data_IF_107974621465
#
_entry.id   IF_107974621465
#
_cell.length_a   1.000
_cell.length_b   1.000
_cell.length_c   1.000
_cell.angle_alpha   90.00
_cell.angle_beta   90.00
_cell.angle_gamma   90.00
#
_symmetry.space_group_name_H-M   'P 1'
#
loop_
_entity.id
_entity.type
_entity.pdbx_description
1 polymer ?
#
# COMPACT_ATOMS: atom_id res chain seq x y z
N UNK A 1 19.44 3.66 8.88
CA UNK A 1 18.59 4.27 8.54
C UNK A 1 17.43 4.16 9.40
N UNK A 2 16.72 4.84 10.31
CA UNK A 2 15.91 4.57 11.32
C UNK A 2 14.23 5.56 9.84
N UNK A 3 13.33 4.80 9.99
CA UNK A 3 11.89 4.91 9.85
C UNK A 3 11.45 5.06 10.71
N UNK A 4 11.16 6.63 11.25
CA UNK A 4 9.83 6.56 12.08
C UNK A 4 8.69 6.94 11.19
N UNK A 5 8.03 5.63 10.76
CA UNK A 5 6.27 5.76 10.73
C UNK A 5 5.81 6.38 11.82
N UNK A 6 5.31 7.39 11.31
CA UNK A 6 4.26 8.25 12.29
C UNK A 6 2.72 7.44 12.62
N UNK A 7 2.65 5.71 13.11
CA UNK A 7 2.31 5.31 13.11
C UNK A 7 1.35 5.43 14.43
N UNK A 8 0.00 5.76 14.39
CA UNK A 8 -0.60 5.94 15.44
C UNK A 8 -1.71 4.75 15.68
N UNK A 9 -1.59 3.96 16.78
CA UNK A 9 -1.87 2.79 17.54
C UNK A 9 -3.45 3.86 17.98
N UNK A 10 -4.63 3.22 17.92
CA UNK A 10 -5.85 3.84 18.30
C UNK A 10 -5.48 3.38 19.61
N UNK A 11 -6.13 4.14 20.82
CA UNK A 11 -5.90 3.51 22.11
C UNK A 11 -7.56 2.80 22.52
N UNK A 12 -6.37 1.17 22.89
CA UNK A 12 -7.74 0.05 22.51
C UNK A 12 -7.71 -0.59 21.84
N UNK A 13 -7.61 -0.51 20.48
CA UNK A 13 -7.44 -1.09 19.17
C UNK A 13 -5.99 -1.65 18.40
N UNK A 14 -6.44 -2.37 17.51
CA UNK A 14 -5.57 -3.15 16.71
C UNK A 14 -5.58 -2.22 15.14
N UNK A 15 -5.83 -1.18 15.51
CA UNK A 15 -5.56 -0.10 13.84
C UNK A 15 -4.70 0.64 13.83
N UNK A 16 -3.73 -0.03 13.38
CA UNK A 16 -2.93 1.14 12.45
C UNK A 16 -2.79 2.21 11.57
N UNK A 17 -3.12 3.54 11.52
CA UNK A 17 -3.05 4.79 11.00
C UNK A 17 -1.76 5.22 10.72
N UNK A 18 -1.73 5.63 8.81
CA UNK A 18 -1.24 6.18 8.60
C UNK A 18 -1.61 7.81 7.92
N UNK A 19 -0.83 8.62 8.41
CA UNK A 19 -1.39 9.96 7.84
C UNK A 19 -0.40 10.22 6.86
N UNK A 20 -1.21 11.74 6.52
CA UNK A 20 -0.24 12.37 5.12
C UNK A 20 1.34 12.26 5.11
N UNK A 21 2.14 12.23 4.32
CA UNK A 21 3.02 11.67 3.82
C UNK A 21 3.88 10.87 4.37
N UNK A 22 3.34 9.74 5.31
CA UNK A 22 3.68 8.47 5.90
C UNK A 22 3.36 7.46 4.33
N UNK A 23 4.09 6.01 4.57
CA UNK A 23 4.00 4.73 3.71
C UNK A 23 4.12 3.67 4.72
N UNK A 24 3.36 2.62 4.01
CA UNK A 24 3.81 1.16 4.15
C UNK A 24 4.21 0.66 2.82
N UNK A 25 5.57 0.12 3.39
CA UNK A 25 5.80 -0.93 2.34
C UNK A 25 6.04 -2.51 2.45
N UNK A 26 5.63 -3.15 1.37
CA UNK A 26 5.56 -4.18 1.53
C UNK A 26 6.58 -5.13 0.62
N UNK A 27 7.68 -5.04 0.33
CA UNK A 27 8.39 -5.78 -0.54
C UNK A 27 8.73 -4.55 -1.04
N UNK A 28 8.55 -4.33 -2.75
CA UNK A 28 8.27 -3.39 -3.70
C UNK A 28 7.22 -2.98 -3.84
N UNK A 29 5.96 -2.98 -3.21
CA UNK A 29 5.22 -2.63 -3.29
C UNK A 29 4.79 -1.29 -2.13
N UNK A 30 4.42 -0.39 -2.67
CA UNK A 30 4.30 1.40 -1.55
C UNK A 30 3.08 1.70 -1.63
N UNK A 31 2.49 2.01 -0.49
CA UNK A 31 1.05 2.10 0.06
C UNK A 31 1.41 3.78 0.70
N UNK A 32 1.18 4.75 0.59
CA UNK A 32 1.51 6.12 0.46
C UNK A 32 0.62 6.74 0.49
N UNK A 33 0.34 7.87 1.85
CA UNK A 33 -0.46 8.88 2.12
C UNK A 33 -0.04 10.24 1.81
N UNK A 34 -0.23 10.93 0.49
CA UNK A 34 -0.20 12.25 -0.13
C UNK A 34 -0.55 13.32 0.97
N UNK A 35 -0.24 14.50 0.76
CA UNK A 35 -0.51 15.45 1.45
C UNK A 35 -2.17 16.03 1.11
N UNK A 36 -2.84 15.21 0.36
CA UNK A 36 -4.18 15.58 0.08
C UNK A 36 -5.03 14.28 0.37
N UNK A 37 -4.18 13.55 1.44
CA UNK A 37 -5.11 12.08 2.25
C UNK A 37 -5.20 11.17 1.34
N UNK A 38 -4.91 11.47 -0.04
CA UNK A 38 -5.34 10.40 -1.13
C UNK A 38 -3.81 8.75 -0.88
N UNK A 39 -4.27 8.08 -1.23
CA UNK A 39 -3.95 6.63 -1.17
C UNK A 39 -3.34 6.69 -2.61
N UNK A 40 -1.86 6.74 -2.54
CA UNK A 40 -0.88 6.37 -3.77
C UNK A 40 -0.47 4.76 -3.49
N UNK A 41 -0.26 3.78 -4.52
CA UNK A 41 0.40 2.93 -4.70
C UNK A 41 0.93 2.50 -5.80
N UNK A 42 2.79 2.50 -5.70
CA UNK A 42 3.45 2.28 -6.60
C UNK A 42 4.38 0.92 -6.73
N UNK A 43 4.88 0.35 -7.29
CA UNK A 43 5.67 -0.64 -7.09
C UNK A 43 4.72 -2.10 -7.53
N UNK A 44 3.62 -2.01 -7.56
CA UNK A 44 2.89 -2.96 -8.00
C UNK A 44 3.56 -3.89 -9.35
N UNK A 45 3.16 -5.03 -9.39
CA UNK A 45 3.69 -5.17 -10.88
C UNK A 45 2.65 -5.17 -11.79
N UNK A 46 2.81 -5.00 -12.89
CA UNK A 46 2.34 -4.84 -14.13
C UNK A 46 1.69 -5.88 -14.83
N UNK A 47 2.13 -7.32 -14.89
CA UNK A 47 1.58 -8.17 -15.24
C UNK A 47 2.00 -9.65 -14.74
N UNK A 48 1.05 -10.38 -14.21
CA UNK A 48 1.21 -11.75 -13.82
C UNK A 48 -0.47 -12.07 -13.34
N UNK A 49 -1.37 -12.07 -13.90
CA UNK A 49 -2.66 -13.18 -13.60
C UNK A 49 -2.34 -14.41 -13.03
N UNK A 50 -1.57 -15.15 -12.95
CA UNK A 50 -0.84 -16.37 -12.48
C UNK A 50 -0.71 -16.58 -11.40
N UNK A 51 -0.52 -15.69 -10.10
CA UNK A 51 -0.39 -15.49 -8.67
C UNK A 51 -1.44 -15.34 -8.26
N UNK A 52 -2.64 -16.43 -7.93
CA UNK A 52 -4.36 -16.15 -7.69
C UNK A 52 -3.66 -15.24 -5.94
N UNK A 53 -4.84 -14.15 -5.94
CA UNK A 53 -4.82 -13.43 -4.90
C UNK A 53 -3.36 -12.18 -4.93
N UNK A 54 -2.87 -12.02 -5.74
CA UNK A 54 -1.87 -10.90 -6.10
C UNK A 54 -2.36 -9.79 -6.68
N UNK A 55 -2.31 -9.07 -5.78
CA UNK A 55 -2.51 -6.79 -6.61
C UNK A 55 -1.51 -6.77 -7.69
N UNK A 56 -2.31 -6.36 -8.90
CA UNK A 56 -0.81 -5.71 -9.79
C UNK A 56 -2.08 -4.80 -10.86
N UNK A 57 -1.19 -3.84 -11.31
CA UNK A 57 -1.54 -2.65 -12.49
C UNK A 57 -1.94 -3.07 -13.62
N UNK A 58 -3.34 -2.85 -13.78
CA UNK A 58 -3.53 -3.24 -15.42
C UNK A 58 -3.59 -2.14 -16.34
N UNK A 59 -2.67 -1.23 -16.72
CA UNK A 59 -3.27 0.20 -17.43
C UNK A 59 -4.05 1.48 -16.59
N UNK A 60 -3.54 0.92 -15.43
CA UNK A 60 -4.34 2.15 -14.78
C UNK A 60 -5.27 1.69 -13.67
N UNK A 61 -5.89 0.47 -14.18
CA UNK A 61 -6.66 -0.34 -13.13
C UNK A 61 -5.81 -1.03 -12.26
N UNK A 62 -5.96 -1.22 -10.72
CA UNK A 62 -5.79 -2.07 -10.15
C UNK A 62 -6.80 -3.30 -10.29
N UNK A 63 -5.90 -4.22 -9.92
CA UNK A 63 -6.70 -6.01 -10.22
C UNK A 63 -6.46 -6.68 -9.17
N UNK A 64 -6.50 -7.81 -8.67
CA UNK A 64 -6.66 -8.90 -7.74
C UNK A 64 -6.68 -10.02 -8.79
N UNK A 65 -5.84 -10.74 -9.11
CA UNK A 65 -5.85 -12.15 -9.97
C UNK A 65 -6.59 -12.96 -9.60
N UNK A 66 -7.16 -13.98 -10.61
CA UNK A 66 -8.46 -14.59 -10.16
C UNK A 66 -7.37 -16.02 -9.44
N UNK A 67 -6.20 -16.30 -9.92
CA UNK A 67 -5.50 -17.59 -10.39
C UNK A 67 -5.63 -18.17 -11.59
#
# INVERSE_FOLDING_TARGET
MSYATKVYHESGGDKMTVVAGGSIQIGNATFSVNAAGKLIVTGLPTANPNVAGQLWSNSGVLTISAG
#
